data_IF_162765941641
#
_entry.id   IF_162765941641
#
_cell.length_a   1.000
_cell.length_b   1.000
_cell.length_c   1.000
_cell.angle_alpha   90.00
_cell.angle_beta   90.00
_cell.angle_gamma   90.00
#
_symmetry.space_group_name_H-M   'P 1'
#
loop_
_entity.id
_entity.type
_entity.pdbx_description
1 polymer ?
#
# COMPACT_ATOMS: atom_id res chain seq x y z
N UNK A 1 -31.62 -13.79 11.34
CA UNK A 1 -32.09 -14.34 10.78
C UNK A 1 -31.09 -14.12 9.39
N UNK A 2 -29.26 -14.51 8.84
CA UNK A 2 -28.81 -14.41 7.99
C UNK A 2 -27.70 -15.28 8.38
N UNK A 3 -28.22 -16.45 7.78
CA UNK A 3 -27.39 -17.71 7.23
C UNK A 3 -27.62 -17.71 5.45
N UNK A 4 -26.92 -17.87 4.63
CA UNK A 4 -26.72 -17.79 3.38
C UNK A 4 -25.90 -16.92 2.48
N UNK A 5 -24.67 -17.44 2.68
CA UNK A 5 -23.59 -17.01 1.29
C UNK A 5 -22.01 -16.80 1.80
N UNK A 6 -21.75 -17.73 2.66
CA UNK A 6 -20.42 -18.55 2.78
C UNK A 6 -19.74 -19.30 1.86
N UNK A 7 -20.49 -20.30 0.90
CA UNK A 7 -20.32 -21.20 0.17
C UNK A 7 -19.64 -20.44 -1.06
N UNK A 8 -20.60 -19.51 -1.54
CA UNK A 8 -19.94 -19.36 -2.70
C UNK A 8 -18.70 -18.45 -3.19
N UNK A 9 -18.40 -17.23 -1.65
CA UNK A 9 -17.36 -16.97 -1.68
C UNK A 9 -15.78 -17.97 -1.37
N UNK A 10 -16.00 -18.91 -0.82
CA UNK A 10 -15.03 -19.77 -0.51
C UNK A 10 -14.75 -20.75 -1.32
N UNK A 11 -15.71 -20.69 -2.33
CA UNK A 11 -15.38 -21.91 -3.28
C UNK A 11 -14.63 -20.56 -4.56
N UNK A 12 -14.85 -19.32 -4.86
CA UNK A 12 -14.09 -18.51 -5.75
C UNK A 12 -12.54 -18.40 -4.93
N UNK A 13 -12.68 -18.22 -3.44
CA UNK A 13 -11.51 -17.82 -3.06
C UNK A 13 -10.65 -19.28 -3.37
N UNK A 14 -10.95 -20.62 -3.05
CA UNK A 14 -10.18 -21.50 -3.60
C UNK A 14 -9.81 -22.06 -4.95
N UNK A 15 -10.65 -21.07 -6.22
CA UNK A 15 -10.19 -21.39 -7.27
C UNK A 15 -9.54 -20.67 -7.66
N UNK A 16 -8.96 -19.48 -7.18
CA UNK A 16 -7.91 -18.47 -7.09
C UNK A 16 -6.41 -18.29 -6.27
N UNK A 17 -6.79 -19.51 -5.30
CA UNK A 17 -5.21 -20.06 -4.99
C UNK A 17 -4.70 -20.64 -6.19
N UNK A 18 -5.06 -21.00 -6.94
CA UNK A 18 -4.60 -21.49 -8.36
C UNK A 18 -3.67 -21.17 -9.31
N UNK A 19 -3.62 -19.68 -9.16
CA UNK A 19 -2.76 -18.56 -10.33
C UNK A 19 -1.87 -17.81 -9.56
N UNK A 20 -0.80 -17.62 -10.23
CA UNK A 20 0.20 -17.49 -10.22
C UNK A 20 0.01 -15.67 -10.61
N UNK A 21 0.35 -14.26 -9.59
CA UNK A 21 -0.48 -12.77 -9.72
C UNK A 21 -2.08 -12.75 -9.60
N UNK A 22 -2.46 -12.89 -8.76
CA UNK A 22 -3.72 -12.49 -8.18
C UNK A 22 -3.81 -12.16 -6.70
N UNK A 23 -3.52 -11.15 -6.72
CA UNK A 23 -4.10 -10.25 -5.15
C UNK A 23 -5.22 -10.52 -4.89
N UNK A 24 -5.85 -10.46 -3.53
CA UNK A 24 -7.26 -10.45 -3.06
C UNK A 24 -7.23 -10.33 -1.20
N UNK A 25 -8.13 -9.91 -1.15
CA UNK A 25 -8.70 -9.02 0.17
C UNK A 25 -8.84 -9.33 1.01
N UNK A 26 -7.48 -9.78 1.75
CA UNK A 26 -7.08 -10.40 3.41
C UNK A 26 -5.69 -10.20 2.98
N UNK A 27 -5.07 -9.71 4.64
CA UNK A 27 -3.87 -9.60 4.73
C UNK A 27 -2.71 -9.80 4.34
N UNK A 28 -3.19 -11.34 3.25
CA UNK A 28 -2.01 -12.28 3.28
C UNK A 28 -1.97 -12.97 2.43
N UNK A 29 -2.38 -12.31 0.74
CA UNK A 29 -2.20 -12.78 -0.74
C UNK A 29 -1.61 -11.42 -1.58
N UNK A 30 -0.58 -11.18 -1.19
CA UNK A 30 0.39 -11.04 -2.98
C UNK A 30 1.66 -11.68 -2.82
N UNK A 31 1.98 -12.46 -2.63
CA UNK A 31 2.81 -13.93 -2.54
C UNK A 31 4.17 -13.26 -4.01
N UNK A 32 5.34 -13.55 -3.71
CA UNK A 32 6.52 -13.56 -4.57
C UNK A 32 5.71 -13.75 -5.80
N UNK A 33 6.25 -12.73 -6.95
CA UNK A 33 6.10 -12.89 -8.09
C UNK A 33 6.85 -11.75 -9.06
N UNK A 34 6.56 -11.47 -10.35
CA UNK A 34 6.74 -10.89 -11.08
C UNK A 34 5.89 -10.59 -12.71
N UNK A 35 5.41 -9.75 -12.83
CA UNK A 35 4.31 -9.00 -13.38
C UNK A 35 2.80 -9.27 -12.91
N UNK A 36 2.14 -8.67 -11.95
CA UNK A 36 0.94 -8.68 -12.19
C UNK A 36 0.22 -7.05 -12.15
N UNK A 37 -0.53 -7.57 -13.71
CA UNK A 37 -1.57 -6.44 -14.33
C UNK A 37 -2.52 -6.42 -13.54
N UNK A 38 -3.42 -5.59 -12.90
CA UNK A 38 -4.72 -5.78 -12.58
C UNK A 38 -5.53 -4.68 -13.22
N UNK A 39 -6.20 -4.67 -14.10
CA UNK A 39 -7.09 -3.97 -15.09
C UNK A 39 -8.55 -4.10 -14.52
N UNK A 40 -9.17 -4.50 -13.52
CA UNK A 40 -10.47 -4.73 -13.42
C UNK A 40 -11.02 -3.91 -12.05
N UNK A 41 -12.37 -4.39 -11.92
CA UNK A 41 -12.71 -3.96 -10.62
C UNK A 41 -12.82 -4.89 -9.43
N UNK A 42 -12.29 -5.55 -9.34
CA UNK A 42 -11.05 -5.93 -8.09
C UNK A 42 -10.25 -4.81 -7.34
N UNK A 43 -10.50 -4.49 -6.50
CA UNK A 43 -9.74 -3.80 -5.36
C UNK A 43 -8.53 -4.29 -5.01
N UNK A 44 -6.98 -3.76 -5.52
CA UNK A 44 -6.09 -3.78 -4.32
C UNK A 44 -6.05 -3.20 -3.13
N UNK A 45 -6.06 -3.44 -2.36
CA UNK A 45 -6.28 -2.57 -1.33
C UNK A 45 -4.62 -3.33 -0.25
N UNK A 46 -3.72 -4.06 -0.39
CA UNK A 46 -2.74 -3.95 0.18
C UNK A 46 -1.94 -5.08 -0.63
N UNK A 47 -0.17 -4.63 -0.77
CA UNK A 47 0.62 -5.66 -0.68
C UNK A 47 1.28 -6.21 0.53
N UNK A 48 1.98 -7.46 0.57
CA UNK A 48 2.05 -7.80 1.79
C UNK A 48 0.96 -8.87 2.60
N UNK A 49 1.48 -9.02 4.25
CA UNK A 49 2.84 -8.94 4.84
C UNK A 49 4.34 -9.00 3.80
N UNK A 50 4.92 -8.70 3.70
CA UNK A 50 5.96 -9.23 3.23
C UNK A 50 7.02 -9.23 4.54
N UNK A 51 7.45 -10.41 4.23
CA UNK A 51 9.19 -10.77 4.98
C UNK A 51 8.93 -11.32 6.67
N UNK A 52 7.59 -11.43 7.05
CA UNK A 52 6.91 -12.80 7.81
C UNK A 52 8.03 -13.33 8.31
N UNK A 53 8.16 -13.73 9.57
CA UNK A 53 9.18 -14.78 10.64
C UNK A 53 10.59 -14.84 9.42
N UNK A 54 10.87 -13.40 9.17
CA UNK A 54 12.23 -13.57 8.64
C UNK A 54 12.55 -14.20 7.25
N UNK A 55 11.00 -14.52 6.63
CA UNK A 55 11.38 -14.75 5.01
C UNK A 55 11.99 -13.40 3.99
N UNK A 56 12.22 -14.64 3.10
CA UNK A 56 12.84 -13.42 2.12
C UNK A 56 11.60 -13.40 1.09
N UNK A 57 11.43 -12.35 0.54
CA UNK A 57 9.99 -12.17 -0.66
C UNK A 57 10.62 -11.07 -1.81
N UNK A 58 9.79 -11.65 -2.39
CA UNK A 58 10.40 -10.90 -4.26
C UNK A 58 8.92 -10.10 -4.81
N UNK A 59 8.73 -9.16 -4.73
CA UNK A 59 7.68 -8.57 -5.98
C UNK A 59 8.50 -7.32 -6.62
N UNK A 60 8.25 -7.54 -7.83
CA UNK A 60 8.53 -6.61 -8.85
C UNK A 60 7.26 -6.32 -9.90
N UNK A 61 7.34 -5.47 -10.64
CA UNK A 61 7.11 -5.06 -11.88
C UNK A 61 5.29 -4.90 -11.56
N UNK A 62 4.77 -4.66 -10.67
CA UNK A 62 3.04 -4.49 -10.56
C UNK A 62 2.77 -3.12 -11.06
N UNK A 63 1.48 -3.29 -11.74
CA UNK A 63 0.98 -2.01 -11.82
C UNK A 63 -0.88 -2.01 -11.69
N UNK A 64 -1.48 -1.40 -10.82
CA UNK A 64 -2.71 -1.36 -10.50
C UNK A 64 -3.54 -0.46 -10.82
N UNK A 65 -3.88 -0.47 -12.18
CA UNK A 65 -4.80 0.61 -12.74
C UNK A 65 -6.47 0.73 -12.90
N UNK A 66 -7.23 1.94 -12.53
CA UNK A 66 -8.49 1.77 -12.27
C UNK A 66 -9.41 1.24 -11.30
N UNK A 67 -9.30 1.70 -10.45
CA UNK A 67 -9.92 1.69 -9.28
C UNK A 67 -10.46 2.55 -8.17
N UNK A 68 -11.36 2.20 -7.41
CA UNK A 68 -12.50 2.65 -7.09
C UNK A 68 -13.23 2.35 -5.03
N UNK A 69 -12.43 3.03 -4.59
CA UNK A 69 -12.56 2.99 -3.14
C UNK A 69 -13.18 3.57 -2.36
N UNK A 70 -14.42 3.08 -1.80
CA UNK A 70 -15.83 3.39 -1.21
C UNK A 70 -15.76 3.28 0.70
N UNK A 71 -16.03 3.79 1.09
CA UNK A 71 -15.95 3.29 2.70
C UNK A 71 -14.87 1.95 3.42
N UNK A 72 -13.72 2.27 2.76
CA UNK A 72 -12.78 0.96 2.87
C UNK A 72 -12.09 1.78 3.97
N UNK A 73 -11.17 0.54 5.00
CA UNK A 73 -10.33 0.35 6.02
C UNK A 73 -9.05 1.59 5.19
N UNK A 74 -8.71 1.15 4.14
CA UNK A 74 -7.52 0.67 3.57
C UNK A 74 -7.84 1.41 1.97
N UNK A 75 -7.01 2.63 1.03
CA UNK A 75 -6.78 2.53 -0.11
C UNK A 75 -6.06 1.76 -0.26
N UNK A 76 -4.78 2.07 -1.09
CA UNK A 76 -3.60 1.50 -1.12
C UNK A 76 -2.51 1.35 -0.39
N UNK A 77 -2.09 0.05 0.13
CA UNK A 77 -1.27 -0.43 1.34
C UNK A 77 0.12 -1.23 0.55
N UNK A 78 1.34 -0.65 0.92
CA UNK A 78 2.32 -1.52 1.10
C UNK A 78 2.49 -1.89 2.55
N UNK A 79 2.76 -3.19 3.23
CA UNK A 79 2.95 -3.35 4.22
C UNK A 79 4.30 -4.85 4.17
N UNK A 80 5.23 -4.43 4.43
CA UNK A 80 6.12 -5.29 4.77
C UNK A 80 7.13 -5.53 6.71
N UNK A 81 7.17 -6.61 7.22
CA UNK A 81 8.04 -6.84 8.66
C UNK A 81 9.12 -6.87 8.27
N UNK A 82 9.75 -5.99 9.63
CA UNK A 82 10.89 -5.78 10.02
C UNK A 82 11.81 -6.89 10.36
N UNK A 83 13.13 -7.25 10.05
CA UNK A 83 13.76 -8.35 9.97
C UNK A 83 13.63 -9.48 8.73
N UNK A 84 12.16 -8.71 7.81
CA UNK A 84 12.49 -9.28 6.39
C UNK A 84 13.55 -9.41 5.60
N UNK A 85 13.91 -10.00 4.60
CA UNK A 85 14.78 -9.59 3.38
C UNK A 85 14.34 -9.95 1.88
N UNK A 86 14.94 -9.38 0.79
CA UNK A 86 14.20 -9.13 -0.29
C UNK A 86 13.96 -7.95 -0.94
N UNK A 87 12.81 -7.59 -1.86
CA UNK A 87 12.30 -6.52 -2.39
C UNK A 87 11.03 -6.20 -2.77
N UNK A 88 10.67 -5.07 -2.43
CA UNK A 88 9.38 -5.01 -3.36
C UNK A 88 9.63 -3.77 -4.30
N UNK A 89 9.86 -3.85 -5.41
CA UNK A 89 9.95 -3.33 -6.67
C UNK A 89 9.32 -2.53 -7.65
N UNK A 90 9.15 -1.68 -8.37
CA UNK A 90 8.94 -1.10 -9.76
C UNK A 90 7.20 -1.24 -9.69
N UNK A 91 6.28 -0.43 -8.84
CA UNK A 91 4.90 -0.61 -7.97
C UNK A 91 4.59 0.56 -8.79
N UNK A 92 3.25 0.37 -9.76
CA UNK A 92 2.29 1.57 -9.82
C UNK A 92 1.13 1.53 -9.51
N UNK A 93 0.42 2.80 -8.94
CA UNK A 93 -0.94 2.81 -8.34
C UNK A 93 -1.10 3.67 -9.51
N UNK A 94 -2.24 3.47 -9.94
CA UNK A 94 -2.70 4.73 -11.06
C UNK A 94 -4.16 5.02 -11.14
N UNK A 95 -4.61 6.02 -11.10
CA UNK A 95 -6.02 6.31 -12.16
C UNK A 95 -7.33 5.66 -10.76
N UNK A 96 -6.82 5.90 -9.57
CA UNK A 96 -7.53 6.00 -8.79
C UNK A 96 -8.69 6.76 -7.67
N UNK A 97 -9.91 6.59 -7.62
CA UNK A 97 -10.93 7.08 -7.12
C UNK A 97 -10.68 6.70 -5.21
N UNK A 98 -10.85 7.46 -4.38
CA UNK A 98 -11.58 7.38 -3.69
C UNK A 98 -12.52 8.39 -2.79
N UNK A 99 -12.99 7.38 -2.05
CA UNK A 99 -14.91 8.13 -0.99
C UNK A 99 -14.89 7.83 -0.05
N UNK A 100 -14.35 8.47 1.37
CA UNK A 100 -14.41 7.96 2.79
C UNK A 100 -13.36 6.65 3.36
N UNK A 101 -12.54 6.65 2.42
CA UNK A 101 -11.35 5.90 2.75
C UNK A 101 -10.76 6.05 3.82
N UNK A 102 -10.72 5.41 4.72
CA UNK A 102 -10.14 5.34 6.26
C UNK A 102 -8.67 5.83 6.51
N UNK A 103 -7.78 5.00 5.34
CA UNK A 103 -5.80 5.02 5.17
C UNK A 103 -6.14 5.10 3.89
N UNK A 104 -6.09 6.29 3.00
CA UNK A 104 -6.08 6.45 1.92
C UNK A 104 -4.69 5.69 1.02
N UNK A 105 -3.38 6.21 1.80
CA UNK A 105 -2.19 5.60 0.84
C UNK A 105 -1.51 5.66 1.84
N UNK A 106 -0.60 4.34 2.15
CA UNK A 106 0.26 3.71 3.37
C UNK A 106 1.05 3.25 2.36
N UNK A 107 2.56 3.47 3.36
CA UNK A 107 3.80 2.28 3.01
C UNK A 107 3.70 2.31 4.79
N UNK A 108 3.84 0.70 5.19
CA UNK A 108 3.87 0.80 6.75
C UNK A 108 5.15 -0.58 6.69
N UNK A 109 6.47 -0.10 6.69
CA UNK A 109 7.60 -0.32 6.25
C UNK A 109 8.35 -0.80 8.00
N UNK A 110 7.48 -0.48 8.85
CA UNK A 110 7.57 -1.25 10.05
C UNK A 110 6.74 -1.92 10.97
N UNK A 111 6.43 -2.92 10.46
CA UNK A 111 5.00 -4.02 10.53
C UNK A 111 5.72 -5.53 11.61
N UNK A 112 5.09 -5.19 12.33
CA UNK A 112 5.29 -6.11 13.88
C UNK A 112 4.36 -6.83 14.55
N UNK A 113 4.49 -7.57 15.50
CA UNK A 113 3.39 -8.38 16.27
C UNK A 113 3.66 -7.32 18.01
N UNK A 114 2.66 -6.94 17.92
CA UNK A 114 2.43 -5.93 19.05
C UNK A 114 2.92 -7.02 20.37
N UNK A 115 3.00 -7.96 20.27
CA UNK A 115 3.89 -9.03 21.05
C UNK A 115 5.18 -8.94 21.50
N UNK A 116 5.88 -8.79 20.42
CA UNK A 116 7.55 -8.52 20.72
C UNK A 116 8.03 -7.24 20.15
N UNK A 117 8.54 -6.56 20.88
CA UNK A 117 8.67 -5.33 20.90
C UNK A 117 9.55 -5.13 19.60
N UNK A 118 9.01 -4.20 18.75
CA UNK A 118 9.21 -3.98 17.43
C UNK A 118 10.96 -3.50 17.48
N UNK A 119 11.86 -4.17 17.86
CA UNK A 119 13.17 -3.65 17.69
C UNK A 119 13.58 -3.26 16.45
N UNK A 120 14.37 -2.20 16.05
CA UNK A 120 14.83 -2.14 14.57
C UNK A 120 15.91 -2.84 14.43
N UNK A 121 15.39 -3.97 13.62
CA UNK A 121 16.04 -4.43 12.67
C UNK A 121 16.97 -4.42 11.70
N UNK A 122 18.17 -5.07 11.28
CA UNK A 122 18.96 -4.27 10.89
C UNK A 122 18.68 -4.49 9.06
N UNK A 123 17.62 -5.68 8.94
CA UNK A 123 17.20 -5.84 7.37
C UNK A 123 15.79 -5.46 7.29
N UNK A 124 15.17 -5.18 6.31
CA UNK A 124 14.05 -5.17 6.01
C UNK A 124 13.29 -5.74 4.33
N UNK A 125 12.34 -5.94 3.84
CA UNK A 125 12.22 -6.26 2.47
C UNK A 125 12.31 -4.83 2.01
N UNK A 126 13.37 -4.62 0.77
CA UNK A 126 13.37 -3.60 0.05
C UNK A 126 12.21 -2.61 -0.75
N UNK A 127 11.63 -1.43 0.04
CA UNK A 127 10.79 -0.72 -0.68
C UNK A 127 11.59 0.25 -1.85
N UNK A 128 11.55 -0.08 -2.98
CA UNK A 128 11.71 1.00 -3.93
C UNK A 128 10.60 1.18 -5.17
N UNK A 129 11.21 2.43 -5.67
CA UNK A 129 10.39 2.75 -7.22
C UNK A 129 8.76 2.57 -6.95
N UNK A 130 8.29 3.17 -6.15
CA UNK A 130 6.66 3.12 -5.93
C UNK A 130 5.98 4.71 -6.47
N UNK A 131 5.61 4.45 -7.39
CA UNK A 131 4.50 5.49 -8.30
C UNK A 131 3.32 5.13 -7.84
N UNK A 132 2.42 6.44 -7.04
CA UNK A 132 1.17 7.02 -6.85
C UNK A 132 0.58 7.89 -7.98
N UNK A 133 0.21 7.52 -8.82
CA UNK A 133 -0.40 8.74 -10.14
C UNK A 133 -1.81 8.77 -10.64
N UNK A 134 -2.31 10.15 -10.56
CA UNK A 134 -3.49 10.60 -10.77
C UNK A 134 -4.83 9.76 -9.68
N UNK A 135 -4.32 9.91 -8.26
CA UNK A 135 -5.37 9.30 -7.55
C UNK A 135 -5.95 10.46 -6.73
N UNK A 136 -7.35 10.48 -6.77
CA UNK A 136 -8.17 11.87 -6.12
C UNK A 136 -9.61 10.59 -5.48
N UNK A 137 -9.72 11.84 -4.30
CA UNK A 137 -10.77 11.53 -3.29
C UNK A 137 -10.73 12.26 -1.82
N UNK A 138 -11.69 11.37 -0.99
CA UNK A 138 -11.75 12.23 0.29
C UNK A 138 -11.26 10.57 1.66
N UNK A 139 -10.58 10.58 2.40
CA UNK A 139 -10.16 10.67 3.30
C UNK A 139 -11.22 10.78 4.60
N UNK A 140 -11.48 9.13 5.00
CA UNK A 140 -12.22 9.64 6.52
C UNK A 140 -11.24 9.71 7.68
N UNK A 141 -10.36 9.86 7.62
CA UNK A 141 -9.07 10.38 8.75
C UNK A 141 -8.41 11.60 8.14
N UNK A 142 -7.83 11.94 9.28
CA UNK A 142 -6.82 13.25 9.01
C UNK A 142 -5.57 12.87 8.42
N UNK A 143 -5.09 11.78 8.68
CA UNK A 143 -4.00 11.84 7.86
C UNK A 143 -4.18 10.68 6.57
N UNK A 144 -4.33 11.11 5.55
CA UNK A 144 -4.84 10.67 4.48
C UNK A 144 -3.69 9.91 3.65
N UNK A 145 -2.26 10.76 3.58
CA UNK A 145 -1.14 9.84 3.07
C UNK A 145 0.11 9.18 4.21
N UNK A 146 0.06 7.87 4.24
CA UNK A 146 0.81 7.70 5.63
C UNK A 146 2.15 7.44 4.71
N UNK A 147 3.36 7.49 4.62
CA UNK A 147 4.69 6.78 4.33
C UNK A 147 5.53 6.81 5.09
N UNK A 148 5.44 5.16 6.17
CA UNK A 148 6.53 4.80 7.45
C UNK A 148 6.88 3.79 6.83
N UNK A 149 8.34 4.61 6.48
CA UNK A 149 9.75 3.39 6.14
C UNK A 149 10.75 3.07 7.23
N UNK A 150 11.28 2.49 7.55
CA UNK A 150 12.22 1.55 8.29
C UNK A 150 13.36 2.81 8.24
N UNK A 151 14.33 2.68 9.42
CA UNK A 151 15.14 3.84 10.03
C UNK A 151 16.28 2.93 9.18
N UNK A 152 16.41 1.99 9.07
CA UNK A 152 17.92 0.84 8.74
C UNK A 152 17.77 0.54 6.86
N UNK A 153 16.33 0.53 6.64
CA UNK A 153 16.21 -0.15 5.00
C UNK A 153 15.05 1.16 4.59
N UNK A 154 15.64 2.36 4.44
CA UNK A 154 14.67 3.00 3.87
C UNK A 154 14.09 3.00 2.49
N UNK A 155 12.91 3.27 2.42
CA UNK A 155 12.07 3.51 1.26
C UNK A 155 13.20 4.31 -0.10
N UNK A 156 13.52 3.89 -1.15
CA UNK A 156 14.24 4.57 -1.93
C UNK A 156 12.67 4.98 -3.44
N UNK A 157 13.23 6.16 -3.62
CA UNK A 157 12.75 6.73 -4.99
C UNK A 157 10.67 6.38 -5.16
N UNK A 158 9.84 7.25 -4.57
CA UNK A 158 8.94 7.22 -3.67
C UNK A 158 8.15 8.19 -5.09
N UNK A 159 7.34 8.62 -5.58
CA UNK A 159 6.73 9.37 -6.42
C UNK A 159 5.28 9.92 -6.32
N UNK A 160 5.03 10.78 -5.90
CA UNK A 160 3.55 11.24 -5.78
C UNK A 160 3.01 12.10 -7.11
N UNK A 161 2.40 11.88 -7.56
CA UNK A 161 2.21 12.50 -9.48
C UNK A 161 0.38 12.90 -9.15
N UNK A 162 0.61 13.72 -9.65
CA UNK A 162 -1.02 14.22 -9.35
C UNK A 162 -1.91 13.34 -8.36
N UNK A 163 -1.57 13.77 -6.92
CA UNK A 163 -2.25 13.62 -5.91
C UNK A 163 -3.02 13.89 -5.44
N UNK A 164 -4.46 13.92 -5.17
CA UNK A 164 -5.16 15.04 -4.35
C UNK A 164 -6.01 14.23 -3.73
N UNK A 165 -5.96 14.58 -2.42
CA UNK A 165 -6.73 13.65 -1.26
C UNK A 165 -7.03 15.16 -0.10
N UNK A 166 -8.21 15.13 -0.02
CA UNK A 166 -9.27 15.80 0.65
C UNK A 166 -9.98 15.21 2.11
N UNK A 167 -10.50 15.91 3.45
CA UNK A 167 -11.13 15.59 4.05
C UNK A 167 -12.82 15.25 3.37
N UNK A 168 -13.16 13.98 4.16
CA UNK A 168 -14.66 13.78 3.88
C UNK A 168 -15.24 14.56 5.25
N UNK A 169 -16.28 15.45 4.56
CA UNK A 169 -16.58 16.57 5.42
C UNK A 169 -15.33 17.65 5.40
N UNK A 170 -15.54 18.31 6.29
CA UNK A 170 -14.89 19.56 7.21
C UNK A 170 -13.39 19.26 7.57
N UNK A 171 -12.18 20.17 7.24
CA UNK A 171 -11.72 19.97 8.34
C UNK A 171 -10.25 19.89 6.61
N UNK A 172 -9.57 19.82 7.24
CA UNK A 172 -8.00 19.11 5.77
C UNK A 172 -7.27 18.03 6.12
N UNK A 173 -6.60 17.74 5.32
CA UNK A 173 -5.96 16.18 5.77
C UNK A 173 -4.55 16.62 5.51
N UNK A 174 -3.86 15.59 6.12
CA UNK A 174 -2.27 15.69 6.56
C UNK A 174 -1.42 14.65 5.60
N UNK A 175 -0.26 14.54 5.28
CA UNK A 175 0.52 14.00 5.15
C UNK A 175 2.18 13.55 5.81
N UNK A 176 2.04 12.20 6.61
CA UNK A 176 3.24 11.93 7.71
C UNK A 176 4.15 10.91 6.56
N UNK A 177 4.85 11.63 6.56
CA UNK A 177 6.24 10.90 6.03
C UNK A 177 8.00 10.66 6.28
N UNK A 178 8.26 9.20 6.56
CA UNK A 178 9.55 9.20 7.33
C UNK A 178 10.32 8.71 6.24
N UNK A 179 11.80 8.30 6.84
CA UNK A 179 12.76 7.04 6.30
C UNK A 179 12.80 7.16 4.61
N UNK A 180 12.45 8.12 3.54
CA UNK A 180 12.58 8.13 2.15
C UNK A 180 13.44 8.60 1.67
N UNK A 181 14.25 8.20 0.48
CA UNK A 181 14.96 8.53 -0.05
C UNK A 181 14.46 8.99 -1.22
N UNK A 182 15.02 9.98 -1.74
CA UNK A 182 14.01 10.46 -3.11
C UNK A 182 12.65 10.81 -3.32
N UNK A 183 11.79 10.94 -2.38
CA UNK A 183 10.63 11.05 -2.47
C UNK A 183 10.25 12.65 -3.35
N UNK A 184 9.32 12.56 -4.64
CA UNK A 184 9.32 13.07 -5.11
C UNK A 184 7.75 13.10 -5.48
N UNK A 185 7.37 14.65 -5.64
CA UNK A 185 5.71 15.27 -5.95
C UNK A 185 6.29 16.26 -7.09
N UNK A 186 5.10 15.30 -8.30
CA UNK A 186 4.98 15.83 -9.75
C UNK A 186 3.94 16.00 -10.11
N UNK A 187 3.79 16.93 -11.08
CA UNK A 187 2.63 17.37 -11.71
C UNK A 187 1.89 18.59 -11.01
N UNK A 188 0.69 19.17 -11.29
CA UNK A 188 0.19 20.06 -11.27
C UNK A 188 -0.36 20.31 -9.94
N UNK A 189 -0.98 19.65 -9.07
CA UNK A 189 -1.21 19.78 -8.00
C UNK A 189 -1.08 18.11 -7.10
N UNK A 190 -0.44 18.37 -6.04
CA UNK A 190 -0.16 17.82 -4.96
C UNK A 190 -0.44 17.56 -3.06
N UNK A 191 -1.74 17.17 -2.70
CA UNK A 191 -1.95 17.47 -1.30
C UNK A 191 -2.69 16.28 -0.85
N UNK A 192 -2.77 15.97 0.30
CA UNK A 192 -1.68 16.38 1.03
C UNK A 192 -0.21 16.51 0.82
N UNK A 193 0.44 17.34 1.30
CA UNK A 193 2.19 17.17 0.87
C UNK A 193 3.06 16.62 1.64
N UNK A 194 3.86 15.64 1.54
CA UNK A 194 5.10 15.37 2.59
C UNK A 194 5.59 16.58 2.97
N UNK A 195 6.23 16.62 4.61
CA UNK A 195 6.97 17.66 4.57
C UNK A 195 8.61 17.29 3.74
N UNK A 196 9.45 18.27 3.44
CA UNK A 196 10.52 18.11 3.03
C UNK A 196 11.82 17.76 3.85
N UNK A 197 12.31 16.67 3.53
CA UNK A 197 12.92 15.98 4.72
C UNK A 197 14.24 16.07 3.33
N UNK A 198 14.86 17.84 3.86
CA UNK A 198 16.11 17.62 3.03
C UNK A 198 17.38 17.36 4.15
N UNK A 199 17.88 16.01 3.31
CA UNK A 199 19.34 15.32 3.74
C UNK A 199 20.42 16.65 3.57
#
# INVERSE_FOLDING_TARGET
MSRRNSGLFSKVIKKIRSKPGICTFDDNLCGTGKYILIRSKFLISSIGSLGENHSENHVSDLSADGAKFVGTTNGVRIKTWQGGSGYARNIIFQNIEMRNVSNPIIIDHNYCDKDVSCQPHKSAVQVMNVVYKNIRGTSASEVAIKLNCSDTVPCRGIILENVYLSRHGEGEVEANCSNIIGLNSLGTYVSPSCPNFSN
#
